data_IF_958647604354
#
_entry.id   IF_958647604354
#
_cell.length_a   1.000
_cell.length_b   1.000
_cell.length_c   1.000
_cell.angle_alpha   90.00
_cell.angle_beta   90.00
_cell.angle_gamma   90.00
#
_symmetry.space_group_name_H-M   'P 1'
#
loop_
_entity.id
_entity.type
_entity.pdbx_description
1 polymer ?
#
# COMPACT_ATOMS: atom_id res chain seq x y z
N UNK A 1 -2.52 -8.42 14.09
CA UNK A 1 -3.20 -8.05 12.58
C UNK A 1 -2.55 -8.89 11.70
N UNK A 2 -3.17 -9.58 10.73
CA UNK A 2 -2.26 -10.30 9.76
C UNK A 2 -3.50 -10.03 8.53
N UNK A 3 -3.14 -10.29 7.22
CA UNK A 3 -3.94 -9.74 5.85
C UNK A 3 -3.95 -10.85 5.55
N UNK A 4 -5.26 -11.13 5.18
CA UNK A 4 -6.09 -12.45 5.09
C UNK A 4 -6.22 -12.43 3.48
N UNK A 5 -5.60 -13.48 2.17
CA UNK A 5 -5.53 -13.34 0.73
C UNK A 5 -6.79 -13.57 0.27
N UNK A 6 -7.97 -14.36 1.37
CA UNK A 6 -9.34 -14.68 0.65
C UNK A 6 -10.20 -14.41 1.95
N UNK A 7 -11.34 -13.47 1.70
CA UNK A 7 -12.09 -13.60 3.31
C UNK A 7 -13.59 -13.94 2.11
N UNK A 8 -13.67 -15.09 1.12
CA UNK A 8 -15.06 -14.92 0.54
C UNK A 8 -15.36 -13.94 -0.48
N UNK A 9 -14.77 -12.78 -0.99
CA UNK A 9 -15.30 -11.79 -2.21
C UNK A 9 -15.49 -12.05 -3.32
N UNK A 10 -16.31 -11.66 -4.17
CA UNK A 10 -16.81 -12.47 -5.06
C UNK A 10 -16.28 -13.04 -6.32
N UNK A 11 -14.14 -12.42 -6.10
CA UNK A 11 -13.24 -12.88 -7.18
C UNK A 11 -12.51 -13.74 -6.24
N UNK A 12 -11.76 -14.19 -6.50
CA UNK A 12 -10.17 -15.22 -6.00
C UNK A 12 -9.43 -13.59 -5.36
N UNK A 13 -9.22 -13.62 -3.57
CA UNK A 13 -8.39 -12.46 -3.52
C UNK A 13 -9.33 -11.69 -3.33
N UNK A 14 -10.61 -12.07 -2.94
CA UNK A 14 -11.08 -11.04 -1.86
C UNK A 14 -10.98 -8.99 -2.50
N UNK A 15 -10.14 -8.66 -3.70
CA UNK A 15 -10.51 -7.32 -4.01
C UNK A 15 -10.72 -7.43 -5.54
N UNK A 16 -12.21 -7.36 -5.62
CA UNK A 16 -12.93 -7.57 -6.69
C UNK A 16 -12.88 -5.90 -7.41
N UNK A 17 -11.95 -5.53 -8.17
CA UNK A 17 -11.93 -3.81 -8.85
C UNK A 17 -13.60 -3.33 -9.36
N UNK A 18 -14.31 -4.39 -9.18
CA UNK A 18 -15.51 -3.76 -9.80
C UNK A 18 -16.59 -4.25 -9.12
N UNK A 19 -16.36 -4.52 -7.42
CA UNK A 19 -17.54 -4.12 -6.39
C UNK A 19 -17.98 -3.03 -6.28
N UNK A 20 -19.38 -2.92 -6.32
CA UNK A 20 -20.34 -1.52 -6.37
C UNK A 20 -20.46 -1.40 -4.72
N UNK A 21 -20.52 -2.36 -3.93
CA UNK A 21 -20.82 -2.46 -2.56
C UNK A 21 -19.76 -3.09 -1.40
N UNK A 22 -19.65 -2.90 -0.06
CA UNK A 22 -18.80 -3.95 0.52
C UNK A 22 -18.86 -5.10 0.94
N UNK A 23 -20.44 -5.70 0.36
CA UNK A 23 -20.58 -6.91 0.52
C UNK A 23 -20.15 -7.58 -0.65
N UNK A 24 -19.69 -7.23 -1.99
CA UNK A 24 -19.23 -7.93 -2.77
C UNK A 24 -17.21 -8.37 -2.30
N UNK A 25 -16.73 -7.58 -1.17
CA UNK A 25 -15.55 -7.59 -1.04
C UNK A 25 -15.45 -8.65 0.08
N UNK A 26 -16.53 -9.63 0.24
CA UNK A 26 -16.34 -10.70 1.55
C UNK A 26 -16.88 -11.10 2.36
N UNK A 27 -16.26 -11.51 3.70
CA UNK A 27 -17.11 -12.09 4.97
C UNK A 27 -16.52 -10.40 5.37
N UNK A 28 -17.30 -10.21 6.10
CA UNK A 28 -17.93 -8.69 6.83
C UNK A 28 -17.25 -9.56 8.68
N UNK A 29 -16.78 -9.44 9.26
CA UNK A 29 -16.73 -9.99 10.89
C UNK A 29 -16.69 -8.68 11.50
N UNK A 30 -18.06 -8.33 12.76
CA UNK A 30 -18.46 -7.30 13.52
C UNK A 30 -17.71 -7.85 14.42
N UNK A 31 -16.99 -6.97 15.86
CA UNK A 31 -16.44 -7.00 16.94
C UNK A 31 -17.58 -8.45 17.72
N UNK A 32 -16.64 -9.68 17.78
CA UNK A 32 -17.76 -10.94 18.36
C UNK A 32 -16.15 -11.32 19.02
N UNK A 33 -16.54 -12.05 19.79
CA UNK A 33 -15.41 -13.35 20.27
C UNK A 33 -14.90 -14.59 19.90
N UNK A 34 -14.14 -14.73 19.19
CA UNK A 34 -13.80 -15.93 18.27
C UNK A 34 -12.92 -17.19 19.30
N UNK A 35 -12.68 -16.60 20.31
CA UNK A 35 -12.13 -17.33 21.86
C UNK A 35 -12.78 -16.77 22.82
N UNK A 36 -13.25 -17.76 23.70
CA UNK A 36 -13.95 -17.28 25.35
C UNK A 36 -13.47 -17.69 26.47
N UNK A 37 -12.84 -17.83 26.94
CA UNK A 37 -12.40 -18.41 28.35
C UNK A 37 -11.14 -19.51 27.77
N UNK A 38 -10.62 -19.51 26.64
CA UNK A 38 -8.88 -20.20 26.15
C UNK A 38 -10.29 -21.10 24.96
N UNK A 39 -11.69 -21.21 24.92
CA UNK A 39 -12.23 -22.09 23.98
C UNK A 39 -12.46 -21.40 23.04
N UNK A 40 -12.37 -22.29 21.87
CA UNK A 40 -12.56 -21.49 20.55
C UNK A 40 -14.58 -21.79 20.23
N UNK A 41 -14.62 -20.88 19.65
CA UNK A 41 -16.42 -20.85 19.67
C UNK A 41 -16.77 -21.87 18.02
N UNK A 42 -16.90 -23.31 17.82
CA UNK A 42 -17.13 -23.93 16.66
C UNK A 42 -18.18 -23.59 15.62
N UNK A 43 -19.11 -22.76 15.95
CA UNK A 43 -19.96 -22.36 15.23
C UNK A 43 -19.23 -20.88 13.96
N UNK A 44 -18.86 -20.23 15.39
CA UNK A 44 -18.50 -19.06 14.34
C UNK A 44 -17.04 -19.47 13.20
N UNK A 45 -16.39 -20.54 13.63
CA UNK A 45 -14.96 -21.17 13.37
C UNK A 45 -15.39 -21.72 11.91
N UNK A 46 -16.55 -22.71 12.05
CA UNK A 46 -17.69 -23.12 10.95
C UNK A 46 -17.98 -22.24 9.37
N UNK A 47 -18.46 -20.72 10.10
CA UNK A 47 -19.08 -20.11 9.21
C UNK A 47 -17.90 -19.24 8.26
N UNK A 48 -16.50 -19.25 9.18
CA UNK A 48 -15.89 -18.20 8.38
C UNK A 48 -14.78 -19.12 7.60
N UNK A 49 -14.64 -20.53 7.94
CA UNK A 49 -13.97 -21.40 7.20
C UNK A 49 -15.41 -21.56 6.27
N UNK A 50 -16.47 -21.58 6.20
CA UNK A 50 -17.48 -22.05 5.21
C UNK A 50 -17.10 -20.78 4.10
N UNK A 51 -16.96 -19.53 4.39
CA UNK A 51 -17.15 -18.46 3.60
C UNK A 51 -15.72 -18.03 2.70
N UNK A 52 -14.93 -19.07 2.50
CA UNK A 52 -13.33 -18.66 2.26
C UNK A 52 -13.01 -19.97 1.13
N UNK A 53 -11.96 -19.22 -0.07
CA UNK A 53 -11.94 -20.22 -0.85
C UNK A 53 -10.92 -20.97 -0.35
N UNK A 54 -9.79 -20.60 0.92
CA UNK A 54 -8.37 -21.40 1.22
C UNK A 54 -8.84 -22.20 2.41
N UNK A 55 -9.78 -22.79 2.88
CA UNK A 55 -10.24 -22.73 4.16
C UNK A 55 -8.82 -23.23 5.03
N UNK A 56 -8.18 -24.49 4.47
CA UNK A 56 -6.86 -24.12 5.40
C UNK A 56 -5.61 -23.49 5.80
N UNK A 57 -5.56 -22.39 4.72
CA UNK A 57 -4.92 -21.40 4.84
C UNK A 57 -5.63 -20.17 5.84
N UNK A 58 -6.32 -20.15 6.00
CA UNK A 58 -7.50 -19.29 6.58
C UNK A 58 -7.59 -20.05 8.59
N UNK A 59 -7.40 -21.48 8.59
CA UNK A 59 -7.49 -21.93 9.77
C UNK A 59 -5.82 -21.76 10.18
N UNK A 60 -4.61 -21.89 9.51
CA UNK A 60 -3.42 -21.42 9.76
C UNK A 60 -3.12 -20.16 10.46
N UNK A 61 -3.70 -18.89 9.81
CA UNK A 61 -4.01 -17.76 9.96
C UNK A 61 -4.59 -17.93 11.23
N UNK A 62 -5.57 -18.15 11.43
CA UNK A 62 -6.49 -17.98 13.04
C UNK A 62 -5.65 -18.76 13.57
N UNK A 63 -4.92 -19.83 13.91
CA UNK A 63 -4.11 -20.21 14.72
C UNK A 63 -2.95 -19.40 15.02
N UNK A 64 -2.42 -18.58 14.28
CA UNK A 64 -1.56 -17.81 14.42
C UNK A 64 -1.41 -16.61 15.05
N UNK A 65 -2.42 -16.03 14.81
CA UNK A 65 -2.83 -14.90 14.82
C UNK A 65 -3.22 -15.09 16.82
N UNK A 66 -3.94 -16.35 16.55
CA UNK A 66 -4.07 -16.54 18.60
C UNK A 66 -2.78 -16.51 19.33
N UNK A 67 -1.92 -17.82 18.12
CA UNK A 67 -0.95 -17.54 19.14
C UNK A 67 0.34 -16.37 19.06
N UNK A 68 0.50 -15.53 18.75
CA UNK A 68 0.76 -14.26 18.89
C UNK A 68 0.22 -13.36 19.99
N UNK A 69 -0.91 -13.49 19.98
CA UNK A 69 -1.64 -12.44 20.74
C UNK A 69 -1.10 -13.45 22.45
N UNK A 70 -1.36 -14.67 22.32
CA UNK A 70 -0.54 -15.41 23.61
C UNK A 70 0.68 -15.19 24.06
N UNK A 71 1.49 -15.31 22.86
CA UNK A 71 3.38 -14.51 23.46
C UNK A 71 2.64 -13.52 23.92
N UNK A 72 2.08 -12.57 23.50
CA UNK A 72 1.54 -10.51 23.88
C UNK A 72 1.15 -11.11 25.58
N UNK A 73 0.56 -12.17 25.43
CA UNK A 73 -0.34 -11.37 26.69
C UNK A 73 0.82 -12.34 28.02
N UNK A 74 1.20 -13.45 27.51
CA UNK A 74 2.15 -13.76 28.67
C UNK A 74 3.37 -12.72 28.99
N UNK A 75 4.30 -12.36 27.30
CA UNK A 75 5.08 -11.14 28.37
C UNK A 75 4.47 -10.15 29.09
N UNK A 76 3.49 -9.33 28.80
CA UNK A 76 2.69 -8.58 29.50
C UNK A 76 2.54 -8.86 31.32
N UNK A 77 1.97 -10.03 30.65
CA UNK A 77 1.92 -10.97 32.39
C UNK A 77 3.38 -10.35 33.24
N UNK A 78 4.08 -11.21 32.48
CA UNK A 78 5.78 -11.05 33.09
C UNK A 78 5.74 -9.79 33.34
N UNK A 79 6.17 -8.89 32.31
CA UNK A 79 6.30 -7.44 33.26
C UNK A 79 5.34 -6.93 34.67
N UNK A 80 4.18 -7.42 34.65
CA UNK A 80 2.97 -6.73 35.36
C UNK A 80 3.43 -7.41 36.77
N UNK A 81 4.10 -8.69 36.51
CA UNK A 81 4.46 -9.50 37.77
C UNK A 81 5.64 -8.94 38.48
N UNK A 82 6.39 -8.46 37.27
CA UNK A 82 7.84 -7.49 37.85
C UNK A 82 8.03 -6.42 38.41
N UNK A 83 7.06 -5.35 37.90
CA UNK A 83 7.17 -4.20 37.77
C UNK A 83 5.82 -3.86 38.87
N UNK A 84 4.76 -4.60 38.77
CA UNK A 84 3.22 -4.21 39.36
C UNK A 84 2.56 -3.74 38.05
N UNK A 85 1.59 -3.46 38.69
CA UNK A 85 0.68 -2.76 37.56
C UNK A 85 0.23 -1.30 37.42
N UNK A 86 1.11 -0.80 38.42
CA UNK A 86 0.38 0.61 38.86
C UNK A 86 1.82 1.17 38.04
N UNK A 87 2.57 0.95 38.17
CA UNK A 87 4.25 1.33 37.38
C UNK A 87 3.93 1.36 36.31
N UNK A 88 3.38 -0.38 35.26
CA UNK A 88 3.10 -0.38 34.26
C UNK A 88 2.14 0.67 33.40
N UNK A 89 0.98 1.27 34.38
CA UNK A 89 -0.05 1.75 33.61
C UNK A 89 0.82 3.32 33.65
N UNK A 90 1.49 3.65 34.49
CA UNK A 90 2.43 4.73 34.57
C UNK A 90 3.32 5.41 33.52
N UNK A 91 4.06 3.97 32.86
CA UNK A 91 4.86 4.17 32.09
C UNK A 91 4.23 4.12 30.33
N UNK A 92 3.35 3.30 30.52
CA UNK A 92 2.26 3.47 29.15
C UNK A 92 1.90 4.74 29.20
N UNK A 93 1.57 5.79 29.98
CA UNK A 93 1.35 7.03 29.90
C UNK A 93 2.36 7.59 29.60
N UNK A 94 3.34 7.45 30.00
CA UNK A 94 4.97 8.13 29.96
C UNK A 94 4.87 8.20 28.68
N UNK A 95 4.91 7.35 27.80
CA UNK A 95 5.47 6.60 26.59
C UNK A 95 4.16 7.53 25.30
N UNK A 96 2.89 7.43 26.59
CA UNK A 96 2.57 8.26 24.92
C UNK A 96 2.81 9.59 25.01
N UNK A 97 2.74 10.78 26.13
CA UNK A 97 3.56 11.77 26.67
C UNK A 97 4.63 12.27 25.70
N UNK A 98 5.32 11.21 25.84
CA UNK A 98 6.72 11.87 25.20
C UNK A 98 6.42 11.44 23.40
N UNK A 99 5.39 10.54 23.10
CA UNK A 99 5.03 10.58 21.79
C UNK A 99 4.45 11.74 21.14
N UNK A 100 3.25 12.46 22.05
CA UNK A 100 3.22 13.72 21.93
C UNK A 100 4.07 15.04 21.68
N UNK A 101 5.08 14.99 22.73
CA UNK A 101 6.51 15.86 23.32
C UNK A 101 6.92 15.95 21.72
N UNK A 102 7.13 14.74 21.49
CA UNK A 102 8.60 14.65 20.25
C UNK A 102 7.44 14.75 19.04
N UNK A 103 6.36 14.75 18.67
CA UNK A 103 5.53 14.83 17.89
C UNK A 103 5.61 16.81 17.13
N UNK A 104 4.97 16.95 18.54
CA UNK A 104 5.33 18.47 18.52
C UNK A 104 6.36 19.62 18.43
N UNK A 105 6.97 19.03 18.65
CA UNK A 105 8.67 19.56 18.12
C UNK A 105 9.10 19.41 17.18
N UNK A 106 8.48 18.05 16.65
CA UNK A 106 8.69 18.12 14.97
C UNK A 106 8.22 18.80 14.42
N UNK A 107 6.56 19.24 14.44
CA UNK A 107 5.78 20.09 13.87
C UNK A 107 6.05 21.29 13.97
N UNK A 108 6.82 21.87 15.41
CA UNK A 108 7.62 22.91 15.07
C UNK A 108 8.49 23.64 14.38
N UNK A 109 9.62 22.12 13.53
CA UNK A 109 9.97 22.94 12.65
C UNK A 109 9.56 22.93 11.26
N UNK A 110 8.46 23.08 10.84
CA UNK A 110 7.26 23.10 9.89
C UNK A 110 7.24 24.84 9.88
N UNK A 111 7.51 25.93 8.66
CA UNK A 111 7.02 27.02 9.05
C UNK A 111 5.32 27.16 8.81
N UNK A 112 4.80 28.21 10.17
CA UNK A 112 3.60 28.10 10.26
C UNK A 112 2.96 28.58 9.10
N UNK A 113 1.61 28.06 8.39
CA UNK A 113 1.25 28.29 7.41
C UNK A 113 -0.04 27.64 6.88
N UNK A 114 -0.63 27.92 5.32
CA UNK A 114 -1.35 26.87 5.02
C UNK A 114 -1.40 26.43 3.83
N UNK A 115 -0.75 24.83 3.61
CA UNK A 115 -0.77 24.45 2.40
C UNK A 115 -1.21 23.53 2.01
N UNK A 116 -1.59 23.86 0.82
CA UNK A 116 -2.30 22.88 -0.15
C UNK A 116 -2.17 22.04 -1.75
N UNK A 117 -2.76 20.70 -1.96
CA UNK A 117 -2.28 20.28 -2.65
C UNK A 117 -3.43 19.34 -3.41
N UNK A 118 -3.37 19.18 -4.24
CA UNK A 118 -4.94 18.28 -4.90
C UNK A 118 -3.99 17.20 -6.02
N UNK A 119 -4.29 15.99 -5.70
CA UNK A 119 -4.01 14.62 -6.37
C UNK A 119 -5.10 13.56 -7.05
N UNK A 120 -4.84 12.77 -7.77
CA UNK A 120 -6.04 12.65 -8.27
C UNK A 120 -5.60 10.68 -8.65
N UNK A 121 -6.52 9.95 -8.36
CA UNK A 121 -6.45 8.67 -8.85
C UNK A 121 -6.69 8.62 -10.40
N UNK A 122 -6.67 7.58 -11.25
CA UNK A 122 -7.29 7.45 -12.63
C UNK A 122 -8.26 7.44 -12.80
N UNK A 123 -9.58 7.36 -11.82
CA UNK A 123 -10.93 7.37 -12.25
C UNK A 123 -10.87 9.01 -12.43
N UNK A 124 -10.22 9.96 -11.86
CA UNK A 124 -10.72 11.57 -11.57
C UNK A 124 -11.03 11.69 -10.34
N UNK A 125 -11.01 10.06 -9.64
CA UNK A 125 -11.29 10.56 -7.78
C UNK A 125 -10.14 11.89 -7.62
N UNK A 126 -10.63 13.22 -7.22
CA UNK A 126 -10.29 13.93 -6.10
C UNK A 126 -9.36 13.85 -4.77
N UNK A 127 -8.41 13.97 -4.11
CA UNK A 127 -7.99 13.74 -3.01
C UNK A 127 -7.33 15.54 -3.37
N UNK A 128 -8.33 16.25 -2.30
CA UNK A 128 -7.22 17.78 -1.67
C UNK A 128 -7.64 17.73 -0.71
N UNK A 129 -6.10 18.25 0.05
CA UNK A 129 -5.59 18.37 1.27
C UNK A 129 -5.28 19.73 1.40
N UNK A 130 -6.12 20.11 2.89
CA UNK A 130 -5.61 21.57 3.20
C UNK A 130 -4.73 21.21 4.31
N UNK A 131 -2.99 21.43 4.54
CA UNK A 131 -2.49 21.39 6.08
C UNK A 131 -2.46 22.68 6.75
N UNK A 132 -2.92 23.21 7.42
CA UNK A 132 -2.53 23.98 8.30
C UNK A 132 -1.78 24.06 9.48
N UNK A 133 -1.19 24.76 9.48
CA UNK A 133 0.41 24.56 11.17
C UNK A 133 0.36 25.64 11.83
N UNK A 134 -0.06 25.76 12.93
CA UNK A 134 -0.25 26.45 14.12
C UNK A 134 0.30 26.06 15.61
N UNK A 135 0.66 26.81 16.00
CA UNK A 135 0.50 26.42 17.52
C UNK A 135 0.84 24.60 17.92
N UNK A 136 1.81 24.16 17.27
CA UNK A 136 2.52 23.44 17.37
C UNK A 136 1.72 21.91 16.82
N UNK A 137 0.41 22.19 16.39
CA UNK A 137 -0.70 20.99 15.47
C UNK A 137 -0.85 21.48 14.36
N UNK A 138 -1.25 20.53 14.22
CA UNK A 138 -1.50 20.22 12.44
C UNK A 138 -3.08 20.20 12.52
N UNK A 139 -3.56 21.13 11.16
CA UNK A 139 -5.40 20.62 11.06
C UNK A 139 -4.77 20.15 9.45
N UNK A 140 -5.36 18.86 9.35
CA UNK A 140 -5.27 17.92 8.09
C UNK A 140 -6.52 18.08 7.86
N UNK A 141 -7.04 19.08 6.39
CA UNK A 141 -8.68 19.20 6.16
C UNK A 141 -8.49 18.25 4.66
N UNK A 142 -9.50 17.19 4.56
CA UNK A 142 -10.24 16.68 3.54
C UNK A 142 -11.41 17.32 2.73
N UNK A 143 -12.04 18.27 3.03
CA UNK A 143 -13.09 18.34 2.69
C UNK A 143 -13.34 18.65 1.54
N UNK A 144 -12.12 19.60 0.60
CA UNK A 144 -12.59 19.07 -0.40
C UNK A 144 -12.50 18.38 -1.71
N UNK A 145 -12.26 16.86 -0.40
CA UNK A 145 -11.96 15.56 -1.72
C UNK A 145 -13.55 15.44 -2.37
N UNK A 146 -13.27 14.30 -3.02
CA UNK A 146 -14.41 13.96 -3.56
C UNK A 146 -15.63 13.13 -2.59
N UNK A 147 -16.58 13.25 -3.20
CA UNK A 147 -17.81 12.30 -2.49
C UNK A 147 -17.40 10.74 -2.71
N UNK A 148 -17.60 9.81 -2.17
CA UNK A 148 -17.29 8.75 -2.02
C UNK A 148 -18.29 7.91 -3.21
N UNK A 149 -17.61 6.94 -3.72
CA UNK A 149 -17.82 6.59 -5.61
C UNK A 149 -18.13 5.01 -5.37
N UNK A 150 -18.97 4.66 -6.08
CA UNK A 150 -19.06 3.37 -6.54
C UNK A 150 -18.73 2.23 -7.24
N UNK A 151 -17.27 2.18 -6.68
CA UNK A 151 -16.03 1.01 -6.61
C UNK A 151 -15.13 1.42 -5.83
N UNK A 152 -13.95 -0.02 -5.69
CA UNK A 152 -13.60 0.16 -4.49
C UNK A 152 -12.37 1.14 -4.35
N UNK A 153 -12.13 2.30 -4.29
CA UNK A 153 -11.33 3.08 -4.07
C UNK A 153 -11.73 4.39 -2.79
N UNK A 154 -12.60 3.42 -1.98
CA UNK A 154 -12.82 4.37 -0.66
C UNK A 154 -12.20 3.96 0.61
N UNK A 155 -12.12 4.72 1.50
CA UNK A 155 -11.10 4.48 2.65
C UNK A 155 -12.33 5.15 3.40
N UNK A 156 -12.51 3.90 4.58
CA UNK A 156 -12.74 4.11 6.34
C UNK A 156 -11.88 5.32 6.96
N UNK A 157 -12.24 6.10 7.79
CA UNK A 157 -11.75 7.14 8.08
C UNK A 157 -10.38 6.63 8.57
N UNK A 158 -10.09 5.61 9.45
CA UNK A 158 -9.20 4.61 10.24
C UNK A 158 -7.78 4.76 9.25
N UNK A 159 -8.37 4.36 7.51
CA UNK A 159 -7.47 4.46 6.55
C UNK A 159 -6.69 5.46 6.31
N UNK A 160 -7.73 6.49 6.23
CA UNK A 160 -7.26 7.99 6.28
C UNK A 160 -6.08 8.66 7.11
N UNK A 161 -6.86 8.27 8.28
CA UNK A 161 -5.70 8.80 9.45
C UNK A 161 -4.76 7.71 9.78
N UNK A 162 -5.03 6.76 9.37
CA UNK A 162 -3.33 6.11 9.04
C UNK A 162 -2.08 6.25 8.09
N UNK A 163 -2.78 7.24 6.76
CA UNK A 163 -1.80 7.67 6.18
C UNK A 163 -1.44 9.26 6.47
N UNK A 164 -2.48 9.94 6.84
CA UNK A 164 -2.12 11.38 7.75
C UNK A 164 -0.85 10.80 8.83
N UNK A 165 -0.88 10.13 10.05
CA UNK A 165 0.01 9.94 10.55
C UNK A 165 1.28 9.68 10.24
N UNK A 166 1.25 8.12 9.34
CA UNK A 166 2.49 7.85 8.61
C UNK A 166 3.03 9.03 7.45
N UNK A 167 2.57 9.65 7.09
CA UNK A 167 2.92 10.93 6.16
C UNK A 167 3.78 12.02 6.98
N UNK A 168 3.16 12.33 8.38
CA UNK A 168 3.72 12.83 9.28
C UNK A 168 5.27 12.23 10.02
N UNK A 169 4.71 10.98 10.25
CA UNK A 169 5.91 10.71 10.70
C UNK A 169 7.17 10.28 9.84
N UNK A 170 7.30 10.02 8.57
CA UNK A 170 8.36 9.91 7.81
C UNK A 170 8.97 10.91 7.00
N UNK A 171 8.17 12.10 7.44
CA UNK A 171 8.83 13.68 6.92
C UNK A 171 9.62 14.14 8.08
N UNK A 172 8.70 14.18 9.29
CA UNK A 172 9.35 14.91 10.68
C UNK A 172 10.31 14.04 11.30
N UNK A 173 9.60 12.99 11.75
CA UNK A 173 10.63 11.95 12.82
C UNK A 173 10.28 10.40 12.88
N UNK A 174 11.03 9.74 11.78
CA UNK A 174 10.80 8.37 11.45
C UNK A 174 11.08 7.76 12.76
N UNK A 175 12.11 7.99 13.50
CA UNK A 175 11.95 7.29 14.89
C UNK A 175 11.11 7.63 15.96
N UNK A 176 10.22 8.03 15.88
CA UNK A 176 9.43 8.82 16.60
C UNK A 176 8.72 7.30 16.86
N UNK A 177 8.31 6.51 18.72
CA UNK A 177 7.59 5.66 18.69
C UNK A 177 6.20 5.97 18.08
N UNK A 178 5.92 5.08 17.38
CA UNK A 178 4.12 4.84 16.57
C UNK A 178 3.37 4.65 17.54
N UNK A 179 2.23 5.54 18.49
CA UNK A 179 1.67 5.30 19.72
C UNK A 179 0.85 6.40 19.26
N UNK A 180 -0.50 6.54 19.89
CA UNK A 180 -1.66 7.53 20.13
C UNK A 180 -0.94 8.83 20.89
N UNK A 181 -0.60 8.63 21.40
CA UNK A 181 0.26 9.97 21.92
C UNK A 181 0.82 11.03 21.07
N UNK A 182 1.61 10.51 19.66
CA UNK A 182 2.40 11.34 18.56
C UNK A 182 1.35 11.44 17.77
N UNK A 183 0.22 11.49 18.14
CA UNK A 183 -0.93 11.65 16.73
C UNK A 183 -1.74 12.51 17.51
N UNK A 184 -1.69 12.85 18.79
CA UNK A 184 -2.48 13.83 19.55
C UNK A 184 -2.61 15.43 18.95
N UNK A 185 -1.47 15.69 18.66
CA UNK A 185 -1.22 16.79 17.74
C UNK A 185 -1.75 17.28 16.64
N UNK A 186 -2.34 16.27 15.90
CA UNK A 186 -2.61 16.16 14.36
C UNK A 186 -4.09 15.73 14.41
N UNK A 187 -4.68 17.12 14.23
CA UNK A 187 -6.33 16.66 13.79
C UNK A 187 -6.53 16.65 12.26
N UNK A 188 -7.38 15.45 12.06
CA UNK A 188 -8.27 15.05 11.02
C UNK A 188 -9.49 15.68 10.47
N UNK A 189 -9.77 16.38 9.50
CA UNK A 189 -10.94 17.09 9.14
C UNK A 189 -11.59 16.04 8.11
N UNK A 190 -11.85 14.91 7.96
CA UNK A 190 -12.71 14.15 6.95
C UNK A 190 -13.91 13.95 6.58
N UNK A 191 -14.67 14.82 6.33
CA UNK A 191 -16.26 14.75 5.81
C UNK A 191 -17.18 12.90 5.81
N UNK A 192 -17.66 12.89 6.54
CA UNK A 192 -18.35 11.65 6.44
C UNK A 192 -19.22 11.38 5.32
N UNK A 193 -19.20 10.23 4.04
CA UNK A 193 -19.68 10.13 2.77
C UNK A 193 -18.65 11.17 2.21
N UNK A 194 -17.49 10.82 1.72
CA UNK A 194 -16.28 11.18 0.95
C UNK A 194 -15.69 9.88 0.88
N UNK A 195 -14.77 9.70 -0.30
CA UNK A 195 -13.61 9.14 -0.30
C UNK A 195 -12.65 8.59 0.72
N UNK A 196 -12.34 9.47 1.56
CA UNK A 196 -11.60 9.56 2.60
C UNK A 196 -12.15 8.97 3.81
N UNK A 197 -13.59 9.42 4.20
CA UNK A 197 -13.99 8.96 5.35
C UNK A 197 -15.46 8.38 4.58
N UNK A 198 -15.68 7.13 4.27
CA UNK A 198 -16.61 6.96 3.49
C UNK A 198 -17.54 5.63 4.00
N UNK A 199 -18.89 6.12 4.02
CA UNK A 199 -20.00 5.29 4.62
C UNK A 199 -20.12 4.26 4.32
N UNK A 200 -20.94 2.96 4.75
CA UNK A 200 -21.82 1.71 4.22
C UNK A 200 -22.97 2.30 3.17
N UNK A 201 -23.10 1.50 1.82
CA UNK A 201 -22.75 0.36 1.88
C UNK A 201 -21.38 0.79 0.78
N UNK A 202 -20.61 1.77 0.57
CA UNK A 202 -18.88 1.93 -0.08
C UNK A 202 -18.27 0.68 0.03
N UNK A 203 -18.25 -0.19 -1.04
CA UNK A 203 -16.56 -1.00 -1.00
C UNK A 203 -15.49 -0.14 -0.75
N UNK A 204 -14.76 -0.43 -0.14
CA UNK A 204 -13.53 0.03 0.83
C UNK A 204 -12.22 -0.94 0.47
N UNK A 205 -12.24 -2.25 -0.41
CA UNK A 205 -11.01 -3.01 -0.87
C UNK A 205 -9.52 -2.13 -0.81
N UNK A 206 -9.74 -1.38 -2.05
CA UNK A 206 -8.82 -0.16 -2.37
C UNK A 206 -8.36 0.96 -1.62
N UNK A 207 -9.04 1.22 -0.47
CA UNK A 207 -8.98 2.52 0.38
C UNK A 207 -7.47 2.15 1.15
N UNK A 208 -7.35 1.02 1.40
CA UNK A 208 -5.90 0.85 2.09
C UNK A 208 -4.91 0.75 0.80
N UNK A 209 -4.82 0.80 -0.18
CA UNK A 209 -4.10 0.27 -1.61
C UNK A 209 -3.50 1.37 -1.81
N UNK A 210 -5.06 2.21 -2.83
CA UNK A 210 -4.86 3.08 -3.79
C UNK A 210 -4.87 4.63 -3.17
N UNK A 211 -6.06 4.45 -2.42
CA UNK A 211 -6.57 5.77 -2.26
C UNK A 211 -5.33 6.11 -1.06
N UNK A 212 -4.72 5.33 -0.04
CA UNK A 212 -3.90 5.85 0.69
C UNK A 212 -2.82 6.31 -0.01
N UNK A 213 -2.43 5.54 -0.63
CA UNK A 213 -0.87 5.90 -1.23
C UNK A 213 -1.38 7.45 -1.85
N UNK A 214 -2.13 7.49 -2.60
CA UNK A 214 -2.95 8.92 -3.22
C UNK A 214 -2.93 9.86 -1.84
N UNK A 215 -3.36 9.82 -0.73
CA UNK A 215 -3.64 10.70 0.37
C UNK A 215 -2.11 10.96 0.67
N UNK A 216 -1.18 9.90 1.06
CA UNK A 216 0.49 10.53 1.23
C UNK A 216 1.10 11.00 0.06
N UNK A 217 1.15 10.97 -1.33
CA UNK A 217 1.10 11.51 -2.49
C UNK A 217 0.17 13.16 -2.43
N UNK A 218 -0.66 13.59 -1.62
CA UNK A 218 -0.93 14.83 -1.51
C UNK A 218 -0.72 15.38 -0.34
N UNK A 219 -0.47 14.77 0.59
CA UNK A 219 0.48 15.49 1.74
C UNK A 219 1.73 15.91 1.21
N UNK A 220 2.16 14.64 0.89
CA UNK A 220 3.77 15.33 0.69
C UNK A 220 3.95 16.50 -0.58
N UNK A 221 2.51 16.31 -1.75
CA UNK A 221 2.72 17.60 -2.18
C UNK A 221 2.41 19.06 -1.81
N UNK A 222 1.46 19.34 -0.98
CA UNK A 222 1.72 19.97 0.01
C UNK A 222 2.39 20.52 1.13
N UNK A 223 2.93 19.63 2.04
CA UNK A 223 4.20 19.57 2.55
C UNK A 223 5.45 20.10 1.67
N UNK A 224 5.30 19.89 0.26
CA UNK A 224 6.93 20.52 -0.53
C UNK A 224 7.03 21.88 -0.71
N UNK A 225 5.77 22.60 -0.26
CA UNK A 225 6.09 24.39 0.23
C UNK A 225 6.43 24.44 1.02
N UNK A 226 6.44 23.74 2.01
CA UNK A 226 7.01 24.07 3.85
C UNK A 226 8.13 23.39 3.46
N UNK A 227 8.31 22.19 3.37
CA UNK A 227 9.80 21.61 3.79
C UNK A 227 10.00 21.23 2.60
N UNK A 228 10.74 22.00 1.40
CA UNK A 228 11.38 21.43 0.24
C UNK A 228 12.69 20.78 0.38
N UNK A 229 13.87 20.91 1.30
CA UNK A 229 14.53 19.84 1.59
C UNK A 229 14.45 18.49 2.43
N UNK A 230 13.39 18.11 2.67
CA UNK A 230 12.68 17.13 2.86
C UNK A 230 11.62 15.75 2.22
N UNK A 231 10.95 16.68 1.43
CA UNK A 231 9.72 16.40 0.32
C UNK A 231 10.43 15.66 -0.66
N UNK A 232 10.46 14.05 -0.48
CA UNK A 232 10.59 13.50 -2.23
C UNK A 232 9.90 14.02 -3.26
N UNK A 233 10.09 13.55 -4.75
CA UNK A 233 9.36 13.32 -6.00
C UNK A 233 8.03 12.23 -5.52
N UNK A 234 7.23 11.99 -6.52
CA UNK A 234 5.79 10.85 -6.47
C UNK A 234 6.94 9.78 -6.24
N UNK A 235 6.36 8.72 -5.34
CA UNK A 235 6.93 7.48 -5.64
C UNK A 235 6.02 6.86 -6.55
N UNK A 236 5.50 5.39 -6.95
CA UNK A 236 4.94 4.76 -8.06
C UNK A 236 3.64 4.91 -7.77
N UNK A 237 2.76 5.58 -6.43
CA UNK A 237 1.79 5.93 -6.38
C UNK A 237 0.48 4.80 -5.98
N UNK A 238 1.19 3.73 -6.01
CA UNK A 238 0.48 2.05 -5.99
C UNK A 238 1.19 1.30 -5.78
N UNK A 239 -0.02 -0.02 -5.35
CA UNK A 239 0.73 -1.03 -4.55
C UNK A 239 0.75 -1.91 -5.46
N UNK A 240 0.17 -2.06 -6.81
CA UNK A 240 0.05 -3.13 -8.03
C UNK A 240 -0.61 -4.25 -7.23
N UNK A 241 -1.52 -4.47 -6.79
CA UNK A 241 -1.91 -6.03 -6.36
C UNK A 241 -2.81 -6.88 -7.66
N UNK A 242 -1.64 -7.42 -6.90
CA UNK A 242 -2.32 -8.82 -8.61
C UNK A 242 -2.81 -10.31 -7.34
N UNK A 243 -4.07 -10.47 -7.64
CA UNK A 243 -4.41 -11.44 -7.70
C UNK A 243 -4.34 -12.49 -8.64
N UNK A 244 -4.37 -13.95 -8.04
CA UNK A 244 -4.92 -14.87 -9.07
C UNK A 244 -5.33 -16.14 -8.68
N UNK A 245 -6.41 -16.38 -9.13
CA UNK A 245 -6.83 -17.57 -8.34
C UNK A 245 -7.78 -18.53 -9.26
N UNK A 246 -7.57 -19.91 -8.93
CA UNK A 246 -8.62 -21.18 -10.05
C UNK A 246 -8.59 -22.66 -8.82
N UNK A 247 -8.82 -23.39 -9.62
CA UNK A 247 -8.34 -24.50 -9.61
C UNK A 247 -6.99 -25.78 -9.84
N UNK A 248 -6.36 -25.65 -8.84
CA UNK A 248 -4.85 -26.14 -9.41
C UNK A 248 -4.97 -27.30 -9.71
N UNK A 249 -4.27 -27.75 -10.97
CA UNK A 249 -4.80 -28.49 -11.86
C UNK A 249 -3.72 -30.16 -11.44
N UNK A 250 -2.66 -29.58 -10.81
CA UNK A 250 -2.25 -31.02 -9.78
C UNK A 250 -2.74 -31.59 -8.73
N UNK A 251 -3.32 -31.16 -7.81
CA UNK A 251 -4.20 -31.34 -6.56
C UNK A 251 -5.95 -30.93 -6.61
N UNK A 252 -6.48 -30.58 -7.72
CA UNK A 252 -7.77 -30.51 -7.93
C UNK A 252 -8.68 -29.14 -6.82
N UNK A 253 -7.86 -28.84 -5.75
CA UNK A 253 -8.23 -27.92 -4.86
C UNK A 253 -7.92 -26.17 -5.79
N UNK A 254 -9.03 -25.29 -5.15
CA UNK A 254 -8.54 -24.06 -4.95
C UNK A 254 -7.49 -23.47 -4.46
N UNK A 255 -6.82 -22.36 -5.32
CA UNK A 255 -5.93 -21.29 -4.96
C UNK A 255 -6.22 -20.16 -4.76
N UNK A 256 -5.64 -19.25 -4.54
CA UNK A 256 -5.63 -17.57 -4.24
C UNK A 256 -4.45 -17.30 -4.10
N UNK A 257 -3.43 -16.83 -5.18
CA UNK A 257 -2.63 -15.96 -5.07
C UNK A 257 -2.90 -14.74 -4.94
N UNK A 258 -1.77 -13.70 -4.01
CA UNK A 258 -1.82 -12.57 -3.76
C UNK A 258 -0.51 -12.03 -3.69
N UNK A 259 0.03 -11.01 -4.30
CA UNK A 259 1.05 -10.38 -4.67
C UNK A 259 0.84 -8.74 -4.54
N UNK A 260 1.25 -8.05 -4.00
CA UNK A 260 2.03 -6.51 -4.11
C UNK A 260 2.88 -6.46 -5.05
N UNK A 261 3.04 -5.93 -5.63
CA UNK A 261 4.31 -5.72 -6.83
C UNK A 261 5.16 -3.90 -6.28
N UNK A 262 6.55 -3.91 -6.02
CA UNK A 262 7.25 -2.59 -6.15
C UNK A 262 7.59 -2.04 -7.18
N UNK A 263 8.15 -1.19 -7.41
CA UNK A 263 8.49 0.11 -8.06
C UNK A 263 9.07 1.32 -8.23
N UNK A 264 8.93 2.49 -8.63
CA UNK A 264 10.12 3.28 -8.44
C UNK A 264 9.89 4.21 -7.38
N UNK A 265 10.47 4.67 -6.18
CA UNK A 265 10.24 5.51 -5.55
C UNK A 265 11.02 6.60 -5.89
N UNK A 266 10.21 7.84 -5.47
CA UNK A 266 10.42 9.39 -6.25
C UNK A 266 11.61 9.82 -5.67
N UNK A 267 12.47 10.21 -6.52
CA UNK A 267 14.16 10.93 -5.92
C UNK A 267 13.69 12.23 -4.94
N UNK A 268 14.88 12.12 -4.24
CA UNK A 268 14.79 12.77 -2.51
C UNK A 268 16.04 14.07 -2.60
N UNK A 269 15.49 14.48 -1.89
CA UNK A 269 16.59 15.91 -1.77
C UNK A 269 17.95 15.71 -1.47
N UNK A 270 19.03 15.45 -2.32
CA UNK A 270 20.48 14.69 -2.64
C UNK A 270 20.51 13.38 -2.78
N UNK A 271 19.62 12.73 -3.68
CA UNK A 271 20.01 11.17 -3.63
C UNK A 271 18.59 10.75 -4.76
N UNK A 272 19.09 9.85 -5.59
CA UNK A 272 18.37 9.25 -6.51
C UNK A 272 17.16 8.25 -5.69
N UNK A 273 16.46 7.83 -6.36
CA UNK A 273 14.65 6.80 -6.12
C UNK A 273 15.37 5.62 -5.92
N UNK A 274 14.95 5.09 -5.14
CA UNK A 274 15.15 3.44 -5.17
C UNK A 274 14.36 2.51 -6.00
N UNK A 275 15.13 1.76 -6.60
CA UNK A 275 14.33 1.00 -7.81
C UNK A 275 13.43 -0.33 -7.38
N UNK A 276 12.34 -0.71 -7.83
CA UNK A 276 11.73 -1.69 -7.45
C UNK A 276 11.44 -2.17 -6.32
N UNK A 277 11.32 -1.02 -5.69
CA UNK A 277 10.98 -1.38 -4.30
C UNK A 277 9.39 -0.93 -4.11
N UNK A 278 9.36 -1.39 -2.39
CA UNK A 278 7.84 -0.96 -2.08
C UNK A 278 7.94 0.50 -1.31
N UNK A 279 6.87 1.20 -1.42
CA UNK A 279 7.18 2.82 -1.06
C UNK A 279 5.65 3.15 -0.49
N UNK A 280 6.15 4.00 0.81
CA UNK A 280 4.64 4.66 1.72
C UNK A 280 4.16 3.64 2.09
N UNK A 281 2.51 3.08 1.40
CA UNK A 281 1.95 2.32 2.56
C UNK A 281 2.02 0.81 2.35
N UNK A 282 3.34 0.23 1.69
CA UNK A 282 3.57 -0.79 1.28
C UNK A 282 5.02 -1.09 1.93
N UNK A 283 5.18 -2.18 2.53
CA UNK A 283 6.32 -2.62 2.89
C UNK A 283 6.41 -4.53 3.21
N UNK A 284 6.06 -4.88 2.32
CA UNK A 284 6.59 -6.37 1.94
C UNK A 284 7.53 -6.81 1.52
N UNK A 285 8.22 -7.86 1.51
CA UNK A 285 9.21 -8.34 0.97
C UNK A 285 8.51 -8.91 -0.59
N UNK A 286 9.68 -8.96 -1.60
CA UNK A 286 8.95 -9.83 -2.88
C UNK A 286 8.49 -11.38 -2.71
N UNK A 287 8.00 -12.15 -3.42
CA UNK A 287 7.82 -13.75 -3.12
C UNK A 287 8.76 -14.18 -3.99
N UNK A 288 9.47 -15.44 -3.23
CA UNK A 288 10.90 -15.73 -3.86
C UNK A 288 10.13 -16.44 -5.49
N UNK A 289 10.78 -16.40 -6.37
CA UNK A 289 9.90 -17.28 -7.29
C UNK A 289 9.35 -18.92 -7.10
N UNK A 290 10.78 -19.57 -6.67
CA UNK A 290 10.55 -21.19 -6.16
C UNK A 290 9.66 -21.16 -5.32
N UNK A 291 9.52 -20.39 -4.72
CA UNK A 291 8.19 -20.85 -3.23
C UNK A 291 7.12 -20.40 -4.26
N UNK A 292 6.76 -18.94 -4.85
CA UNK A 292 5.63 -18.93 -6.06
C UNK A 292 5.43 -20.37 -6.74
N UNK A 293 6.38 -20.80 -7.45
CA UNK A 293 6.07 -21.76 -8.62
C UNK A 293 5.73 -23.29 -7.85
N UNK A 294 6.05 -23.59 -6.52
CA UNK A 294 6.05 -24.56 -5.83
C UNK A 294 4.66 -24.27 -5.58
N UNK A 295 4.20 -23.57 -4.70
CA UNK A 295 2.60 -23.20 -4.18
C UNK A 295 2.25 -23.14 -5.04
N UNK A 296 1.88 -22.81 -6.12
CA UNK A 296 0.92 -22.31 -7.18
C UNK A 296 1.15 -23.17 -8.88
N UNK A 297 0.08 -23.01 -9.52
CA UNK A 297 0.21 -23.89 -11.19
C UNK A 297 0.55 -22.45 -11.83
N UNK A 298 1.61 -22.06 -11.48
CA UNK A 298 2.03 -20.51 -12.04
C UNK A 298 3.60 -20.62 -12.49
N UNK A 299 4.57 -19.87 -13.31
CA UNK A 299 5.54 -19.57 -13.55
C UNK A 299 5.97 -18.10 -13.78
N UNK A 300 6.98 -18.13 -13.55
CA UNK A 300 7.33 -16.44 -13.53
C UNK A 300 8.36 -16.88 -14.90
N UNK A 301 8.15 -15.74 -15.71
CA UNK A 301 8.61 -15.73 -17.35
C UNK A 301 9.64 -14.41 -16.96
N UNK A 302 9.31 -13.73 -16.38
CA UNK A 302 10.36 -12.40 -16.45
C UNK A 302 9.92 -11.66 -15.04
N UNK A 303 11.08 -11.76 -14.61
CA UNK A 303 11.36 -10.62 -13.33
C UNK A 303 12.40 -9.81 -13.45
N UNK A 304 11.81 -8.38 -13.99
CA UNK A 304 13.33 -7.43 -14.16
C UNK A 304 13.13 -5.30 -14.07
N UNK A 305 13.56 -4.62 -13.40
CA UNK A 305 13.85 -3.60 -13.87
C UNK A 305 13.15 -3.11 -15.09
N UNK A 306 12.61 -2.01 -15.12
CA UNK A 306 11.71 -1.23 -16.30
C UNK A 306 12.56 -0.31 -16.78
N UNK A 307 13.74 -0.67 -17.27
CA UNK A 307 14.78 0.45 -18.02
C UNK A 307 13.67 1.51 -18.41
N UNK A 308 14.48 2.81 -18.36
CA UNK A 308 13.77 4.11 -18.68
C UNK A 308 12.68 4.25 -18.03
N UNK A 309 11.92 4.14 -17.01
CA UNK A 309 10.53 4.38 -15.91
C UNK A 309 11.12 5.32 -15.61
N UNK A 310 12.24 5.79 -14.60
CA UNK A 310 12.47 6.53 -13.42
C UNK A 310 11.95 8.05 -14.42
N UNK A 311 11.63 9.10 -13.41
CA UNK A 311 11.85 9.99 -14.08
C UNK A 311 12.98 11.22 -14.15
N UNK A 312 13.86 11.15 -15.38
CA UNK A 312 14.93 12.54 -14.95
C UNK A 312 15.05 13.29 -14.15
N UNK A 313 15.79 13.79 -13.71
CA UNK A 313 15.89 14.94 -12.59
C UNK A 313 17.73 15.21 -12.42
N UNK A 314 17.78 16.31 -11.53
CA UNK A 314 19.17 16.27 -10.94
C UNK A 314 20.02 14.92 -10.22
N UNK A 315 18.45 14.38 -9.33
CA UNK A 315 18.20 12.86 -9.04
C UNK A 315 16.98 12.52 -9.46
N UNK A 316 17.59 11.24 -10.13
CA UNK A 316 16.58 10.54 -10.97
C UNK A 316 15.50 9.63 -9.93
N UNK A 317 14.42 9.39 -10.51
CA UNK A 317 13.64 8.70 -10.12
C UNK A 317 13.89 7.37 -10.07
N UNK A 318 13.43 6.31 -9.19
CA UNK A 318 13.81 4.64 -9.16
C UNK A 318 13.11 4.15 -10.20
N UNK A 319 13.57 2.93 -11.20
CA UNK A 319 12.63 2.17 -11.75
C UNK A 319 11.80 1.95 -11.50
N UNK A 320 10.68 1.06 -12.20
CA UNK A 320 9.55 -0.14 -11.97
C UNK A 320 9.72 -1.02 -12.43
N UNK A 321 9.41 -2.19 -12.17
CA UNK A 321 9.46 -3.53 -12.38
C UNK A 321 8.08 -4.09 -13.57
N UNK A 322 9.21 -5.26 -14.51
CA UNK A 322 8.11 -6.11 -15.21
C UNK A 322 7.97 -6.99 -14.53
N UNK A 323 7.08 -7.77 -14.17
CA UNK A 323 6.78 -8.86 -13.90
C UNK A 323 6.16 -9.62 -14.95
N UNK A 324 6.45 -11.06 -14.85
CA UNK A 324 5.58 -11.60 -16.14
C UNK A 324 5.15 -13.31 -15.03
N UNK A 325 4.10 -13.39 -14.98
CA UNK A 325 3.33 -14.73 -14.46
C UNK A 325 2.42 -15.54 -15.65
N UNK A 326 2.98 -16.89 -15.58
CA UNK A 326 2.58 -17.77 -16.91
C UNK A 326 1.40 -18.79 -15.80
N UNK A 327 0.05 -18.76 -16.68
CA UNK A 327 -1.09 -19.49 -15.48
C UNK A 327 -1.07 -21.57 -16.10
N UNK A 328 -0.53 -22.35 -15.65
CA UNK A 328 -0.31 -23.61 -16.03
C UNK A 328 -0.99 -24.35 -16.08
N UNK A 329 -1.65 -24.78 -16.94
CA UNK A 329 -2.36 -26.24 -17.18
C UNK A 329 -4.41 -26.00 -16.96
N UNK A 330 -4.78 -24.73 -16.79
CA UNK A 330 -5.96 -24.58 -16.36
C UNK A 330 -6.01 -22.88 -16.56
N UNK A 331 -7.49 -22.58 -16.87
CA UNK A 331 -7.73 -20.92 -16.53
C UNK A 331 -7.61 -20.86 -15.52
N UNK A 332 -7.31 -19.38 -15.24
CA UNK A 332 -7.08 -18.32 -14.17
C UNK A 332 -7.70 -17.23 -13.88
N UNK A 333 -8.48 -17.01 -13.43
CA UNK A 333 -9.26 -15.47 -12.88
C UNK A 333 -8.20 -14.40 -12.03
N UNK A 334 -7.99 -13.05 -13.05
CA UNK A 334 -6.97 -12.63 -12.99
C UNK A 334 -7.50 -11.15 -12.09
N UNK A 335 -7.45 -10.60 -10.53
CA UNK A 335 -8.11 -9.42 -10.67
C UNK A 335 -6.44 -8.23 -10.15
N UNK A 336 -6.72 -7.19 -11.28
CA UNK A 336 -5.79 -6.20 -10.68
C UNK A 336 -6.00 -5.26 -10.33
N UNK A 337 -5.47 -4.51 -8.80
CA UNK A 337 -6.12 -3.11 -8.71
C UNK A 337 -5.02 -2.42 -8.80
N UNK A 338 -4.37 -1.51 -9.44
CA UNK A 338 -3.81 -0.74 -9.57
C UNK A 338 -4.25 0.95 -9.86
N UNK A 339 -3.35 1.80 -9.77
CA UNK A 339 -3.12 3.61 -10.15
C UNK A 339 -1.81 3.47 -11.33
N UNK A 340 -2.11 5.01 -10.94
CA UNK A 340 -0.98 5.68 -12.19
C UNK A 340 -0.98 4.72 -13.24
N UNK A 341 -1.44 4.57 -13.98
CA UNK A 341 -1.83 4.40 -15.32
C UNK A 341 -2.08 4.80 -16.55
N UNK A 342 -2.60 5.88 -15.73
CA UNK A 342 -3.76 7.38 -16.71
C UNK A 342 -2.28 8.65 -16.14
N UNK A 343 -2.27 8.42 -14.92
CA UNK A 343 -1.70 9.89 -14.41
C UNK A 343 -0.41 9.08 -13.63
N UNK A 344 0.61 9.98 -14.53
CA UNK A 344 2.05 9.58 -14.08
C UNK A 344 2.84 10.37 -12.41
N UNK A 345 3.06 9.25 -12.00
CA UNK A 345 4.31 10.08 -10.65
C UNK A 345 4.73 11.16 -10.70
N UNK A 346 4.27 12.32 -10.24
CA UNK A 346 5.12 13.67 -10.54
C UNK A 346 6.09 14.08 -10.13
N UNK A 347 7.28 14.15 -11.01
CA UNK A 347 8.75 14.85 -10.59
C UNK A 347 8.23 16.13 -9.63
N UNK A 348 9.24 16.90 -9.25
CA UNK A 348 8.98 17.77 -8.03
C UNK A 348 10.90 18.91 -8.54
N UNK A 349 10.45 20.13 -7.93
CA UNK A 349 11.28 20.98 -8.26
C UNK A 349 12.12 21.18 -9.88
N UNK A 350 11.19 21.00 -10.40
CA UNK A 350 11.77 20.48 -12.07
C UNK A 350 12.57 19.59 -12.76
N UNK A 351 12.11 18.28 -11.83
CA UNK A 351 12.20 16.85 -12.43
C UNK A 351 11.29 16.53 -13.25
N UNK A 352 11.56 15.57 -14.23
CA UNK A 352 10.22 15.21 -14.98
C UNK A 352 9.75 13.77 -14.30
N UNK A 353 8.39 13.92 -14.86
CA UNK A 353 7.89 12.74 -13.92
C UNK A 353 8.08 11.41 -14.51
N UNK A 354 7.70 10.42 -13.53
CA UNK A 354 7.78 8.71 -14.21
C UNK A 354 7.14 8.28 -15.11
N UNK A 355 7.31 7.53 -15.32
CA UNK A 355 6.76 6.40 -16.06
C UNK A 355 5.90 5.93 -15.75
N UNK A 356 4.13 5.86 -16.81
CA UNK A 356 3.16 5.31 -16.19
C UNK A 356 3.43 3.88 -16.21
N UNK A 357 2.34 3.20 -15.27
CA UNK A 357 2.57 1.52 -15.30
C UNK A 357 1.79 1.21 -16.00
N UNK A 358 1.84 -0.33 -17.02
CA UNK A 358 0.72 -0.97 -17.91
C UNK A 358 0.93 -2.10 -17.61
N UNK A 359 -0.55 -2.68 -17.66
CA UNK A 359 -0.72 -4.30 -17.59
C UNK A 359 -1.55 -4.60 -18.88
N UNK A 360 -0.69 -5.84 -18.99
CA UNK A 360 -0.95 -6.92 -20.51
C UNK A 360 -1.30 -7.97 -20.22
N UNK A 361 -2.41 -8.88 -20.78
CA UNK A 361 -2.72 -10.34 -21.07
C UNK A 361 -2.24 -10.86 -21.96
N UNK A 362 -1.27 -11.73 -22.19
CA UNK A 362 -0.17 -12.39 -23.38
C UNK A 362 -0.68 -13.54 -23.83
N UNK A 363 -1.58 -14.37 -24.91
CA UNK A 363 -1.86 -14.86 -25.58
C UNK A 363 -1.16 -15.35 -26.91
N UNK A 364 -0.41 -16.56 -26.90
CA UNK A 364 -0.09 -16.93 -28.11
C UNK A 364 1.10 -15.78 -28.70
N UNK A 365 1.54 -15.00 -28.05
CA UNK A 365 2.67 -13.77 -28.22
C UNK A 365 1.65 -12.25 -28.19
N UNK A 366 0.36 -12.26 -28.53
CA UNK A 366 -0.29 -11.18 -28.70
C UNK A 366 -0.70 -10.89 -27.07
N UNK A 367 -0.30 -8.96 -27.49
CA UNK A 367 -0.47 -8.80 -25.71
C UNK A 367 -1.91 -7.76 -26.00
N UNK A 368 -2.94 -8.37 -25.08
CA UNK A 368 -3.73 -7.16 -24.71
C UNK A 368 -4.06 -6.46 -23.45
N UNK A 369 -4.80 -4.94 -23.30
CA UNK A 369 -4.35 -4.19 -22.18
C UNK A 369 -5.04 -4.65 -21.11
N UNK A 370 -4.70 -4.95 -19.86
CA UNK A 370 -5.44 -4.95 -18.50
C UNK A 370 -5.95 -3.54 -18.30
N UNK A 371 -6.82 -3.17 -17.43
CA UNK A 371 -7.48 -2.20 -16.92
C UNK A 371 -7.06 -2.27 -15.69
N UNK A 372 -6.09 -1.14 -15.07
CA UNK A 372 -5.57 -0.69 -14.06
C UNK A 372 -6.68 -1.18 -12.70
N UNK A 373 -7.79 -1.21 -12.63
CA UNK A 373 -8.47 -1.76 -11.99
C UNK A 373 -9.89 -2.87 -12.99
N UNK A 374 -9.14 -4.21 -12.95
CA UNK A 374 -10.07 -4.95 -14.00
C UNK A 374 -9.76 -6.73 -13.42
N UNK A 375 -10.90 -7.16 -13.87
CA UNK A 375 -10.83 -8.77 -13.55
C UNK A 375 -10.58 -9.03 -15.04
N UNK A 376 -9.93 -10.00 -15.31
CA UNK A 376 -9.75 -10.81 -16.55
C UNK A 376 -9.44 -12.27 -16.41
N UNK A 377 -10.35 -13.28 -17.38
CA UNK A 377 -10.23 -14.84 -17.60
C UNK A 377 -8.55 -14.91 -18.24
N UNK A 378 -7.61 -15.35 -17.85
CA UNK A 378 -6.46 -16.23 -18.39
C UNK A 378 -6.38 -17.59 -18.70
N UNK A 379 -6.32 -17.69 -20.41
CA UNK A 379 -6.55 -18.96 -20.28
C UNK A 379 -5.42 -19.78 -20.08
N UNK A 380 -5.46 -20.85 -19.96
CA UNK A 380 -3.81 -22.64 -19.68
C UNK A 380 -3.18 -21.52 -20.92
N UNK A 381 -1.93 -21.64 -20.17
CA UNK A 381 -0.69 -20.84 -20.76
C UNK A 381 -0.31 -19.55 -21.30
N UNK A 382 -1.56 -18.49 -20.93
CA UNK A 382 -1.40 -17.30 -21.13
C UNK A 382 -0.97 -16.66 -19.69
N UNK A 383 0.11 -15.43 -19.97
CA UNK A 383 1.23 -14.58 -19.01
C UNK A 383 0.19 -13.28 -18.80
N UNK A 384 0.50 -13.00 -17.12
CA UNK A 384 -0.45 -11.59 -17.19
C UNK A 384 1.17 -11.28 -16.52
N UNK A 385 1.65 -10.03 -17.55
CA UNK A 385 2.46 -9.13 -17.66
C UNK A 385 2.00 -7.38 -16.82
N UNK A 386 2.64 -7.57 -15.47
CA UNK A 386 2.18 -6.59 -15.09
C UNK A 386 3.73 -5.69 -15.24
N UNK A 387 3.65 -4.10 -15.40
CA UNK A 387 4.44 -3.01 -15.61
C UNK A 387 4.53 -2.00 -14.73
N UNK A 388 5.07 -2.12 -13.48
CA UNK A 388 4.93 -0.98 -12.40
C UNK A 388 5.66 0.17 -12.77
N UNK A 389 4.62 1.58 -12.32
CA UNK A 389 5.36 2.94 -12.61
C UNK A 389 6.39 3.17 -11.69
N UNK A 390 7.12 4.16 -12.72
CA UNK A 390 8.47 4.97 -12.01
C UNK A 390 8.14 5.48 -11.20
N UNK A 391 9.52 5.96 -10.58
CA UNK A 391 9.49 7.47 -9.78
C UNK A 391 9.54 8.33 -10.23
N UNK A 392 9.04 9.67 -10.14
CA UNK A 392 9.71 11.45 -10.20
C UNK A 392 10.81 11.97 -9.88
N UNK A 393 10.87 12.49 -10.58
CA UNK A 393 12.95 12.88 -10.77
C UNK A 393 12.95 14.28 -10.00
N UNK A 394 14.16 14.69 -9.10
CA UNK A 394 13.73 15.80 -8.43
C UNK A 394 14.81 16.68 -9.14
N UNK A 395 14.56 17.84 -8.70
CA UNK A 395 15.41 19.17 -9.41
C UNK A 395 15.33 19.20 -10.86
N UNK A 396 15.57 20.35 -11.71
CA UNK A 396 16.09 20.58 -13.27
C UNK A 396 17.00 19.18 -13.31
N UNK A 397 16.79 18.32 -15.07
CA UNK A 397 18.47 17.36 -15.37
C UNK A 397 19.53 18.64 -15.70
N UNK A 398 20.93 18.42 -15.39
CA UNK A 398 21.67 18.88 -15.96
C UNK A 398 21.82 19.06 -17.19
N UNK A 399 21.59 18.28 -17.90
CA UNK A 399 21.06 18.30 -19.76
C UNK A 399 20.01 17.58 -19.88
N UNK A 400 19.14 17.76 -21.13
CA UNK A 400 17.87 17.04 -21.78
C UNK A 400 18.63 16.08 -22.32
N UNK A 401 20.06 15.61 -22.22
CA UNK A 401 20.26 14.62 -23.28
C UNK A 401 21.21 13.36 -22.16
N UNK A 402 20.84 13.66 -21.27
CA UNK A 402 21.74 12.37 -20.36
C UNK A 402 20.97 10.87 -20.47
N UNK A 403 20.50 10.52 -21.34
CA UNK A 403 20.53 9.10 -22.05
C UNK A 403 20.94 8.19 -21.56
N UNK A 404 22.38 8.08 -21.06
CA UNK A 404 23.39 6.91 -20.23
C UNK A 404 22.96 6.65 -19.08
N UNK A 405 22.16 5.56 -19.16
CA UNK A 405 21.19 4.52 -18.75
C UNK A 405 23.12 3.86 -17.74
N UNK A 406 23.86 3.89 -18.68
CA UNK A 406 25.21 3.00 -18.56
C UNK A 406 25.94 3.06 -17.23
N UNK A 407 26.05 4.50 -17.70
CA UNK A 407 26.92 4.92 -16.35
C UNK A 407 26.91 3.82 -14.79
N UNK A 408 25.31 4.18 -14.22
CA UNK A 408 25.08 3.16 -12.79
C UNK A 408 24.62 1.94 -13.40
N UNK A 409 24.45 1.27 -14.61
CA UNK A 409 24.25 -0.31 -14.95
C UNK A 409 26.21 -0.57 -14.57
N UNK A 410 26.92 -0.22 -14.48
CA UNK A 410 28.40 -0.52 -13.58
C UNK A 410 28.58 -0.40 -12.59
N UNK A 411 27.53 0.81 -11.84
CA UNK A 411 28.06 0.58 -10.22
C UNK A 411 27.18 -0.26 -9.23
N UNK A 412 25.58 -1.03 -10.28
CA UNK A 412 24.84 -1.89 -9.62
C UNK A 412 25.51 -3.06 -10.39
N UNK A 413 25.69 -3.72 -11.31
CA UNK A 413 26.84 -5.04 -11.82
C UNK A 413 27.93 -5.04 -10.89
N UNK A 414 28.76 -3.58 -10.42
CA UNK A 414 29.92 -4.34 -9.62
C UNK A 414 29.89 -4.42 -8.22
N UNK A 415 28.46 -4.41 -7.65
CA UNK A 415 28.19 -5.04 -6.27
C UNK A 415 28.90 -4.42 -5.19
N UNK A 416 28.60 -2.99 -5.43
CA UNK A 416 29.48 -1.76 -4.75
C UNK A 416 28.74 -1.15 -3.64
N UNK A 417 27.32 -1.54 -3.65
CA UNK A 417 26.55 -0.58 -2.68
C UNK A 417 25.23 -2.27 -1.84
N UNK A 418 25.74 -1.75 -0.76
CA UNK A 418 24.74 -2.78 0.50
C UNK A 418 23.66 -1.76 1.02
#
# INVERSE_FOLDING_TARGET
RAHHADVGGMVPGSLPPQAKEIYQEGLRIPPVKLWRKGKLNPDLWTILLANVRTPWEREGDLWAQKAAIEIGKHRLKGLAERYGKDLLKEAYRALQNYGEERMRRAIRQIPPGIYEFTDFLDEGVEIKVTVQVADEELLVDFSGSSPQVDFPVNAPFAVTASAVYYAFRALLDPEIPPNAGAWRPIRILAPEGTVVNASLPAPVGGGNLELSQRIVDAIFGAMAQALPHRVPAASQGTMNNLLIGGIDPRTGKPYTFYETIGGGMGARPGKDGLSGVHTHMTNTLNTPVEALETAYPLRVERYELREGSGGAGKFRGGMGIRRDIRVLGHEAVVSLLADRRKRRPWGLFGGEDGASGEDFLIVEGVEKPIPSKGTVLVPPGGIVSIRTPGGGGYGKPDSLADPDFSAHEKEISSGKTH
#
